data_IF_264066795180
#
_entry.id   IF_264066795180
#
_cell.length_a   1.000
_cell.length_b   1.000
_cell.length_c   1.000
_cell.angle_alpha   90.00
_cell.angle_beta   90.00
_cell.angle_gamma   90.00
#
_symmetry.space_group_name_H-M   'P 1'
#
loop_
_entity.id
_entity.type
_entity.pdbx_description
1 polymer ?
#
# COMPACT_ATOMS: atom_id res chain seq x y z
N UNK A 1 18.96 1.45 -0.33
CA UNK A 1 19.45 1.93 0.89
C UNK A 1 18.63 0.91 2.25
N UNK A 2 19.35 1.08 3.60
CA UNK A 2 18.87 -0.20 4.40
C UNK A 2 17.30 0.03 4.78
N UNK A 3 16.54 1.12 4.66
CA UNK A 3 15.82 1.08 5.19
C UNK A 3 14.28 0.77 4.07
N UNK A 4 14.69 1.26 2.58
CA UNK A 4 13.99 0.38 1.43
C UNK A 4 13.83 -1.10 1.44
N UNK A 5 14.86 -1.69 1.45
CA UNK A 5 14.51 -3.07 1.94
C UNK A 5 13.95 -3.80 3.34
N UNK A 6 14.19 -2.78 4.50
CA UNK A 6 13.24 -3.32 5.62
C UNK A 6 11.81 -2.96 4.69
N UNK A 7 11.83 -1.83 4.70
CA UNK A 7 10.10 -1.51 4.20
C UNK A 7 9.43 -2.80 3.16
N UNK A 8 10.59 -3.16 1.90
CA UNK A 8 10.28 -3.87 0.88
C UNK A 8 9.43 -5.26 1.53
N UNK A 9 10.53 -6.08 3.10
CA UNK A 9 10.58 -6.80 3.43
C UNK A 9 9.11 -7.00 4.46
N UNK A 10 8.73 -5.55 5.33
CA UNK A 10 7.53 -5.43 5.72
C UNK A 10 5.98 -5.73 4.69
N UNK A 11 6.07 -4.75 3.54
CA UNK A 11 5.16 -5.03 2.87
C UNK A 11 5.15 -6.55 2.20
N UNK A 12 6.26 -7.46 1.73
CA UNK A 12 5.87 -8.72 1.47
C UNK A 12 5.58 -9.19 2.65
N UNK A 13 5.63 -9.45 3.82
CA UNK A 13 5.16 -9.87 5.33
C UNK A 13 3.77 -9.82 5.49
N UNK A 14 3.29 -8.19 4.95
CA UNK A 14 1.68 -7.92 4.95
C UNK A 14 1.15 -8.42 4.29
N UNK A 15 1.59 -8.73 2.98
CA UNK A 15 0.80 -8.85 1.64
C UNK A 15 0.49 -10.45 1.60
N UNK A 16 1.52 -11.22 2.46
CA UNK A 16 1.51 -12.42 2.78
C UNK A 16 0.43 -13.43 3.72
N UNK A 17 -0.26 -12.03 4.52
CA UNK A 17 -1.06 -11.74 5.40
C UNK A 17 -2.77 -11.83 4.79
N UNK A 18 -2.60 -11.47 3.14
CA UNK A 18 -3.57 -11.32 3.05
C UNK A 18 -3.82 -12.29 1.34
N UNK A 19 -3.89 -13.24 2.11
CA UNK A 19 -3.98 -14.95 1.08
C UNK A 19 -5.19 -14.11 -0.15
N UNK A 20 -6.31 -13.70 -0.01
CA UNK A 20 -7.28 -12.88 -0.78
C UNK A 20 -6.58 -11.92 -1.55
N UNK A 21 -6.30 -10.94 -1.42
CA UNK A 21 -5.71 -10.20 -2.43
C UNK A 21 -6.62 -8.98 -2.18
N UNK A 22 -7.07 -8.99 -1.51
CA UNK A 22 -7.96 -7.70 -1.13
C UNK A 22 -7.36 -6.23 -0.87
N UNK A 23 -6.23 -6.43 -0.42
CA UNK A 23 -5.45 -5.22 -0.80
C UNK A 23 -4.52 -5.23 -1.73
N UNK A 24 -4.44 -5.77 -2.23
CA UNK A 24 -2.91 -5.59 -3.37
C UNK A 24 -3.24 -4.59 -4.87
N UNK A 25 -4.22 -4.15 -5.00
CA UNK A 25 -4.28 -3.39 -5.98
C UNK A 25 -5.77 -2.33 -5.28
N UNK A 26 -5.34 -0.88 -5.94
CA UNK A 26 -6.87 0.09 -5.72
C UNK A 26 -7.86 -0.41 -5.92
N UNK A 27 -9.00 -0.28 -4.94
CA UNK A 27 -10.32 -0.59 -4.65
C UNK A 27 -11.02 -0.27 -6.57
N UNK A 28 -11.55 -0.84 -6.84
CA UNK A 28 -12.42 -0.61 -8.43
C UNK A 28 -13.57 0.17 -7.32
N UNK A 29 -14.60 1.29 -8.82
CA UNK A 29 -15.22 2.26 -8.14
C UNK A 29 -16.40 1.62 -8.34
N UNK A 30 -16.33 1.00 -9.53
CA UNK A 30 -17.62 0.30 -10.41
C UNK A 30 -17.94 -0.96 -9.81
N UNK A 31 -16.86 -1.13 -8.44
CA UNK A 31 -17.45 -2.69 -8.01
C UNK A 31 -18.09 -2.27 -6.46
N UNK A 32 -16.93 -1.40 -5.90
CA UNK A 32 -17.37 -0.22 -5.03
C UNK A 32 -18.17 0.63 -4.95
N UNK A 33 -18.72 1.12 -4.91
CA UNK A 33 -19.85 2.34 -5.24
C UNK A 33 -19.83 2.97 -4.12
N UNK A 34 -19.76 4.42 -4.28
CA UNK A 34 -19.17 5.55 -3.16
C UNK A 34 -17.70 4.98 -2.56
N UNK A 35 -16.98 4.39 -3.05
CA UNK A 35 -15.95 4.27 -2.50
C UNK A 35 -15.44 5.08 -1.96
N UNK A 36 -14.63 6.46 -3.16
CA UNK A 36 -13.90 7.68 -3.14
C UNK A 36 -14.69 8.73 -2.49
N UNK A 37 -16.15 8.43 -2.30
CA UNK A 37 -17.25 9.27 -1.84
C UNK A 37 -16.81 9.32 -0.46
N UNK A 38 -16.49 8.57 0.14
CA UNK A 38 -16.23 8.25 1.82
C UNK A 38 -14.38 7.88 1.81
N UNK A 39 -13.66 7.41 1.29
CA UNK A 39 -12.24 7.45 1.41
C UNK A 39 -11.25 8.10 0.71
N UNK A 40 -10.69 9.13 1.81
CA UNK A 40 -10.22 10.01 0.50
C UNK A 40 -8.58 10.24 0.53
N UNK A 41 -7.76 8.88 1.22
CA UNK A 41 -6.83 8.40 1.05
C UNK A 41 -6.43 7.10 0.52
N UNK A 42 -6.99 6.77 -0.51
CA UNK A 42 -7.04 5.65 -0.65
C UNK A 42 -5.73 4.98 -1.01
N UNK A 43 -5.59 3.52 -0.06
CA UNK A 43 -4.04 2.87 -0.58
C UNK A 43 -3.85 1.27 -0.67
N UNK A 44 -3.44 0.88 -0.88
CA UNK A 44 -2.81 -0.51 -1.07
C UNK A 44 -2.01 -1.01 -1.80
N UNK A 45 -1.40 -2.10 -1.46
CA UNK A 45 0.16 -2.66 -1.24
C UNK A 45 0.69 -2.25 -3.13
N UNK A 46 -0.14 -2.41 -4.06
CA UNK A 46 0.35 -1.91 -5.58
C UNK A 46 1.50 -0.54 -5.33
N UNK A 47 0.25 0.56 -4.81
CA UNK A 47 0.31 1.78 -4.28
C UNK A 47 1.22 1.85 -3.24
N UNK A 48 1.50 1.24 -2.83
CA UNK A 48 2.90 1.10 -1.92
C UNK A 48 3.88 0.83 -2.20
N UNK A 49 3.99 -0.27 -3.19
CA UNK A 49 5.08 -0.92 -3.61
C UNK A 49 5.84 0.15 -4.91
N UNK A 50 5.13 1.34 -5.60
CA UNK A 50 5.06 2.32 -6.10
C UNK A 50 5.98 3.36 -5.53
N UNK A 51 5.23 4.18 -4.23
CA UNK A 51 5.74 4.61 -3.76
C UNK A 51 7.01 4.53 -3.10
N UNK A 52 7.46 3.41 -2.64
CA UNK A 52 8.59 2.52 -2.30
C UNK A 52 9.67 2.94 -3.57
N UNK A 53 9.44 2.25 -4.57
CA UNK A 53 10.44 2.17 -5.47
C UNK A 53 10.88 4.06 -6.10
N UNK A 54 9.27 5.18 -6.19
CA UNK A 54 10.28 6.40 -6.23
C UNK A 54 11.31 7.22 -4.73
N UNK A 55 10.78 6.04 -4.04
CA UNK A 55 11.89 6.71 -2.40
C UNK A 55 10.81 7.75 -1.48
N UNK A 56 9.71 7.72 -2.37
CA UNK A 56 9.05 8.77 -1.34
C UNK A 56 8.39 8.30 0.02
N UNK A 57 9.12 7.39 0.49
CA UNK A 57 8.93 6.85 2.00
C UNK A 57 10.59 7.17 2.81
N UNK A 58 10.94 8.00 3.46
CA UNK A 58 12.24 8.91 3.72
C UNK A 58 12.39 8.70 5.57
N UNK A 59 10.99 8.05 5.68
CA UNK A 59 11.10 7.49 7.61
C UNK A 59 10.41 6.41 7.58
N UNK A 60 9.86 5.48 8.47
CA UNK A 60 8.96 4.45 8.72
C UNK A 60 7.64 5.24 9.64
N UNK A 61 7.40 6.81 9.69
CA UNK A 61 6.53 6.94 9.92
C UNK A 61 5.60 7.62 8.91
N UNK A 62 6.14 7.94 7.28
CA UNK A 62 5.57 8.28 6.57
C UNK A 62 5.08 6.96 5.67
N UNK A 63 5.75 5.80 6.32
CA UNK A 63 5.17 4.31 5.75
C UNK A 63 3.95 3.46 6.25
N UNK A 64 3.75 4.45 7.85
CA UNK A 64 2.70 3.74 8.39
C UNK A 64 1.52 4.33 8.16
N UNK A 65 1.61 5.73 7.54
CA UNK A 65 0.37 6.50 7.73
C UNK A 65 -0.26 6.23 5.76
#
# INVERSE_FOLDING_TARGET
MPLKKILEIIVDFLQRKDPQELFAEPVNPDVVEHYYDIIKQPMDFGTMRAKLHEGMYTDLEQFKV
#
